data_IF_165923242909
#
_entry.id   IF_165923242909
#
_cell.length_a   1.000
_cell.length_b   1.000
_cell.length_c   1.000
_cell.angle_alpha   90.00
_cell.angle_beta   90.00
_cell.angle_gamma   90.00
#
_symmetry.space_group_name_H-M   'P 1'
#
loop_
_entity.id
_entity.type
_entity.pdbx_description
1 polymer ?
#
# COMPACT_ATOMS: atom_id res chain seq x y z
N UNK A 1 -12.43 12.67 22.81
CA UNK A 1 -11.24 12.59 22.59
C UNK A 1 -10.51 11.51 21.61
N UNK A 2 -9.14 12.06 20.91
CA UNK A 2 -8.65 11.54 19.70
C UNK A 2 -9.00 9.89 20.07
N UNK A 3 -9.36 8.78 18.29
CA UNK A 3 -9.33 7.64 18.77
C UNK A 3 -7.56 7.22 18.93
N UNK A 4 -6.59 7.91 18.47
CA UNK A 4 -5.23 7.43 18.31
C UNK A 4 -4.52 8.03 19.37
N UNK A 5 -5.31 9.00 20.46
CA UNK A 5 -4.94 9.80 21.75
C UNK A 5 -5.41 8.16 22.92
N UNK A 6 -6.81 7.70 22.40
CA UNK A 6 -7.12 6.57 23.46
C UNK A 6 -6.55 5.34 22.89
N UNK A 7 -5.99 4.98 22.04
CA UNK A 7 -5.15 3.56 21.71
C UNK A 7 -3.82 3.80 22.38
N UNK A 8 -3.40 5.20 22.15
CA UNK A 8 -1.93 5.03 22.84
C UNK A 8 -2.05 4.96 24.83
N UNK A 9 -3.09 5.08 24.99
CA UNK A 9 -3.75 4.90 26.58
C UNK A 9 -3.64 3.66 26.91
N UNK A 10 -4.59 2.86 26.38
CA UNK A 10 -4.85 1.79 26.62
C UNK A 10 -3.42 0.67 26.04
N UNK A 11 -2.49 0.74 25.18
CA UNK A 11 -1.35 0.45 25.26
C UNK A 11 -0.40 0.47 25.98
N UNK A 12 -0.31 1.86 26.72
CA UNK A 12 0.84 2.31 28.05
C UNK A 12 -0.31 1.72 29.20
N UNK A 13 -1.35 1.67 29.18
CA UNK A 13 -2.14 0.70 30.49
C UNK A 13 -2.24 2.87 31.34
N UNK A 14 -2.19 3.98 30.37
CA UNK A 14 -2.14 5.48 31.15
C UNK A 14 -3.62 5.60 31.38
N UNK A 15 -4.07 6.90 31.97
CA UNK A 15 -4.81 7.28 32.30
C UNK A 15 -4.61 8.80 31.58
N UNK A 16 -6.04 8.93 30.52
CA UNK A 16 -5.69 10.25 30.27
C UNK A 16 -6.44 11.18 30.84
N UNK A 17 -6.09 12.45 31.53
CA UNK A 17 -6.78 13.16 32.34
C UNK A 17 -6.84 14.54 31.41
N UNK A 18 -7.51 15.06 30.78
CA UNK A 18 -6.84 16.64 29.94
C UNK A 18 -7.56 17.52 30.84
N UNK A 19 -6.56 18.60 30.91
CA UNK A 19 -7.47 19.52 31.55
C UNK A 19 -8.65 20.61 30.95
N UNK A 20 -9.40 21.22 31.77
CA UNK A 20 -10.58 21.74 31.07
C UNK A 20 -10.06 22.68 30.14
N UNK A 21 -10.74 23.52 29.12
CA UNK A 21 -10.90 24.11 28.05
C UNK A 21 -11.11 25.46 28.95
N UNK A 22 -10.51 26.48 28.22
CA UNK A 22 -10.32 27.77 28.91
C UNK A 22 -10.03 28.00 30.26
N UNK A 23 -9.33 27.49 30.66
CA UNK A 23 -9.16 27.43 31.88
C UNK A 23 -7.31 27.00 31.98
N UNK A 24 -6.75 28.40 31.89
CA UNK A 24 -5.37 28.84 32.04
C UNK A 24 -4.40 28.22 32.89
N UNK A 25 -5.06 28.18 33.93
CA UNK A 25 -4.59 28.26 35.90
C UNK A 25 -3.90 26.70 35.78
N UNK A 26 -4.77 25.94 34.79
CA UNK A 26 -4.89 24.44 34.78
C UNK A 26 -3.42 23.77 34.32
N UNK A 27 -2.74 24.65 33.33
CA UNK A 27 -1.82 24.15 32.25
C UNK A 27 -0.28 24.96 33.11
N UNK A 28 -0.72 25.75 33.80
CA UNK A 28 0.84 26.74 34.61
C UNK A 28 1.96 25.76 34.73
N UNK A 29 1.96 24.14 35.15
CA UNK A 29 3.00 23.47 35.56
C UNK A 29 3.91 23.08 34.65
N UNK A 30 2.59 23.11 32.94
CA UNK A 30 3.57 22.53 31.86
C UNK A 30 3.67 23.86 31.20
N UNK A 31 3.47 24.52 31.19
CA UNK A 31 4.05 25.70 30.41
C UNK A 31 5.81 26.81 31.30
N UNK A 32 5.40 26.53 32.39
CA UNK A 32 6.44 26.43 32.96
C UNK A 32 7.73 25.79 32.59
N UNK A 33 7.36 24.50 32.59
CA UNK A 33 8.42 23.17 32.30
C UNK A 33 9.20 23.48 30.69
N UNK A 34 8.18 23.95 29.80
CA UNK A 34 8.18 24.50 28.54
C UNK A 34 9.61 25.31 28.83
N UNK A 35 8.88 26.66 29.21
CA UNK A 35 10.23 28.00 29.28
C UNK A 35 11.68 27.28 29.84
N UNK A 36 11.38 26.63 30.94
CA UNK A 36 12.75 25.84 31.36
C UNK A 36 13.68 24.84 30.71
N UNK A 37 12.81 24.22 29.98
CA UNK A 37 13.49 23.58 28.59
C UNK A 37 14.46 24.60 27.57
N UNK A 38 13.09 25.58 27.09
CA UNK A 38 13.90 26.89 26.12
C UNK A 38 15.06 27.23 27.12
N UNK A 39 15.14 27.54 28.23
CA UNK A 39 16.26 28.15 28.78
C UNK A 39 17.36 27.51 28.97
N UNK A 40 17.48 26.33 28.91
CA UNK A 40 18.45 25.25 29.73
C UNK A 40 18.63 24.10 28.37
N UNK A 41 18.01 23.92 27.58
CA UNK A 41 17.98 23.12 26.74
C UNK A 41 18.28 24.19 25.33
N UNK A 42 17.35 24.39 24.81
CA UNK A 42 17.47 25.57 23.53
C UNK A 42 18.60 26.87 23.11
N UNK A 43 18.60 27.26 24.26
CA UNK A 43 19.36 28.33 24.28
C UNK A 43 20.94 28.00 24.59
N UNK A 44 21.66 27.35 24.72
CA UNK A 44 22.65 26.46 24.75
C UNK A 44 22.82 25.94 22.90
N UNK A 45 21.46 25.08 22.74
CA UNK A 45 22.27 24.95 21.26
C UNK A 45 21.57 25.89 20.39
N UNK A 46 21.18 27.30 20.46
CA UNK A 46 21.62 28.50 19.87
C UNK A 46 22.78 29.02 19.42
N UNK A 47 23.66 28.67 20.22
CA UNK A 47 24.86 29.16 20.30
C UNK A 47 25.90 27.92 19.17
N UNK A 48 25.61 26.61 19.21
CA UNK A 48 25.73 25.71 18.49
C UNK A 48 25.66 25.71 16.77
N UNK A 49 26.27 25.09 16.33
CA UNK A 49 25.87 24.71 14.22
C UNK A 49 26.25 23.06 14.42
N UNK A 50 25.50 22.78 13.72
CA UNK A 50 24.69 21.42 13.89
C UNK A 50 24.84 21.19 12.26
N UNK A 51 25.60 20.01 11.66
CA UNK A 51 25.33 19.73 10.40
C UNK A 51 24.73 18.63 10.14
N UNK A 52 24.34 17.88 11.09
CA UNK A 52 23.24 16.47 10.80
C UNK A 52 22.11 16.49 12.24
N UNK A 53 21.11 15.95 11.69
CA UNK A 53 20.05 15.69 12.88
C UNK A 53 20.35 14.48 13.85
N UNK A 54 21.39 14.10 13.64
CA UNK A 54 21.72 12.82 14.62
C UNK A 54 23.22 13.83 15.67
N UNK A 55 23.90 14.42 14.88
CA UNK A 55 24.74 15.45 16.16
C UNK A 55 24.04 16.71 16.87
N UNK A 56 22.62 16.92 16.40
CA UNK A 56 21.70 17.66 17.13
C UNK A 56 21.24 16.57 18.38
N UNK A 57 20.68 15.76 17.63
CA UNK A 57 19.98 14.36 18.58
C UNK A 57 21.05 14.45 20.03
N UNK A 58 21.96 13.91 19.62
CA UNK A 58 23.24 14.11 20.77
C UNK A 58 23.25 14.83 21.93
N UNK A 59 23.63 16.56 21.24
CA UNK A 59 23.34 17.34 22.00
C UNK A 59 22.28 17.57 22.90
N UNK A 60 21.14 16.94 22.52
CA UNK A 60 19.82 17.73 23.39
C UNK A 60 20.11 16.65 23.80
N UNK A 61 20.67 15.47 24.32
CA UNK A 61 20.90 14.28 25.28
C UNK A 61 21.58 14.57 26.10
N UNK A 62 22.63 15.20 25.86
CA UNK A 62 23.92 15.77 27.37
C UNK A 62 22.93 16.74 27.86
N UNK A 63 22.66 18.08 27.05
CA UNK A 63 22.06 18.87 28.07
C UNK A 63 20.64 18.51 28.61
N UNK A 64 19.94 17.59 28.29
CA UNK A 64 18.80 16.96 28.77
C UNK A 64 19.18 16.43 30.33
N UNK A 65 20.71 15.64 30.60
CA UNK A 65 21.10 15.18 31.60
C UNK A 65 21.34 16.40 32.41
N UNK A 66 22.44 17.42 31.98
CA UNK A 66 22.49 18.00 32.81
C UNK A 66 21.06 18.88 33.53
N UNK A 67 20.15 19.20 32.57
CA UNK A 67 19.28 20.34 33.03
C UNK A 67 18.31 18.47 34.61
N UNK A 68 18.16 17.80 34.11
CA UNK A 68 17.88 16.59 35.00
C UNK A 68 18.37 16.62 36.27
N UNK A 69 20.18 16.95 35.85
CA UNK A 69 20.86 17.27 37.30
C UNK A 69 20.92 18.30 38.42
N UNK A 70 20.52 19.49 37.58
CA UNK A 70 20.44 20.40 38.39
C UNK A 70 19.80 20.54 39.32
N UNK A 71 20.48 21.27 40.84
CA UNK A 71 20.05 20.90 42.22
C UNK A 71 18.78 22.26 41.70
N UNK A 72 17.49 22.06 42.47
CA UNK A 72 16.35 22.75 42.46
C UNK A 72 16.19 23.57 43.85
N UNK A 73 16.85 24.98 44.11
CA UNK A 73 17.36 25.46 45.15
C UNK A 73 15.64 25.28 46.29
N UNK A 74 14.69 25.22 46.18
CA UNK A 74 13.70 25.38 46.64
C UNK A 74 13.52 23.83 47.63
N UNK A 75 13.66 22.20 46.54
CA UNK A 75 13.40 21.38 47.32
C UNK A 75 15.02 20.69 47.69
N UNK A 76 15.81 21.49 47.74
CA UNK A 76 17.35 20.69 47.54
C UNK A 76 17.18 19.90 47.37
N UNK A 77 17.09 19.28 46.07
CA UNK A 77 17.11 17.89 45.51
C UNK A 77 17.48 18.22 43.52
N UNK A 78 17.51 17.12 42.68
CA UNK A 78 17.72 17.26 41.69
C UNK A 78 16.39 16.62 40.89
N UNK A 79 15.83 16.71 40.04
CA UNK A 79 14.72 16.00 38.88
C UNK A 79 15.18 14.45 38.81
N UNK A 80 16.36 13.97 38.13
CA UNK A 80 16.44 13.21 38.59
C UNK A 80 16.23 11.92 39.89
N UNK A 81 16.98 12.68 41.26
CA UNK A 81 16.88 12.26 42.61
C UNK A 81 15.72 12.17 42.88
N UNK A 82 14.64 12.71 42.44
CA UNK A 82 13.17 12.45 42.88
C UNK A 82 12.71 11.57 41.55
N UNK A 83 13.08 11.62 40.59
CA UNK A 83 12.36 10.26 39.82
C UNK A 83 12.80 8.87 40.23
N UNK A 84 14.53 8.69 41.17
CA UNK A 84 14.38 7.62 41.37
C UNK A 84 14.38 7.20 42.65
N UNK A 85 14.02 8.17 43.55
CA UNK A 85 13.77 8.01 44.66
C UNK A 85 12.25 7.62 44.90
N UNK A 86 11.39 8.39 44.37
CA UNK A 86 10.00 8.85 44.65
C UNK A 86 9.01 7.97 43.51
N UNK A 87 9.46 8.34 42.55
CA UNK A 87 8.40 7.93 41.28
C UNK A 87 8.77 6.45 40.40
N UNK A 88 10.45 6.39 40.60
CA UNK A 88 10.51 4.91 39.95
C UNK A 88 10.23 3.88 40.53
N UNK A 89 9.87 3.57 41.78
CA UNK A 89 9.24 2.21 42.32
C UNK A 89 7.23 2.14 42.27
N UNK A 90 6.97 3.21 41.99
CA UNK A 90 5.79 2.72 41.39
C UNK A 90 5.14 3.14 39.76
N UNK A 91 6.23 2.89 38.83
CA UNK A 91 6.05 2.91 37.74
C UNK A 91 5.78 1.59 37.17
N UNK A 92 5.08 1.04 36.78
CA UNK A 92 4.53 -0.32 35.69
C UNK A 92 5.91 -0.74 34.26
N UNK A 93 6.21 -2.15 34.22
CA UNK A 93 6.91 -2.17 33.65
C UNK A 93 6.42 -1.46 32.00
N UNK A 94 6.91 -1.31 30.77
CA UNK A 94 7.01 -1.12 29.23
C UNK A 94 6.35 -2.31 29.11
N UNK A 95 5.95 -2.09 28.07
CA UNK A 95 5.01 -3.27 27.26
C UNK A 95 6.71 -3.60 26.13
N UNK A 96 6.45 -4.79 25.97
CA UNK A 96 7.35 -5.13 25.13
C UNK A 96 7.48 -5.11 23.65
N UNK A 97 6.96 -4.38 23.00
CA UNK A 97 6.20 -3.39 21.76
C UNK A 97 6.04 -1.87 21.86
N UNK A 98 6.42 -1.17 21.17
CA UNK A 98 6.70 0.29 21.25
C UNK A 98 5.25 0.57 21.25
N UNK A 99 4.35 1.69 21.07
CA UNK A 99 2.90 1.60 20.31
C UNK A 99 3.38 1.95 18.80
N UNK A 100 2.81 1.75 17.96
CA UNK A 100 2.74 1.85 16.74
C UNK A 100 1.43 2.87 16.58
N UNK A 101 1.65 3.62 15.80
CA UNK A 101 -0.11 4.54 15.43
C UNK A 101 -0.62 4.17 13.78
N UNK A 102 -1.78 3.56 14.43
CA UNK A 102 -2.56 2.88 13.29
C UNK A 102 -3.26 4.06 12.85
N UNK A 103 -3.50 3.94 11.64
CA UNK A 103 -4.40 4.90 10.31
C UNK A 103 -5.68 3.94 9.80
N UNK A 104 -7.03 4.89 9.93
CA UNK A 104 -7.81 3.47 9.56
C UNK A 104 -8.92 4.11 8.16
N UNK A 105 -9.19 3.27 7.60
CA UNK A 105 -9.90 3.47 6.31
C UNK A 105 -10.77 2.41 5.85
N UNK A 106 -11.79 2.93 5.53
CA UNK A 106 -13.40 2.23 5.02
C UNK A 106 -12.69 2.10 3.57
N UNK A 107 -12.99 0.62 3.58
CA UNK A 107 -12.89 -0.24 2.32
C UNK A 107 -13.68 -0.62 1.65
N UNK A 108 -13.92 -1.19 0.52
CA UNK A 108 -15.24 -1.96 -0.09
C UNK A 108 -14.60 -3.13 -0.89
N UNK A 109 -14.92 -4.46 -0.27
CA UNK A 109 -13.95 -5.45 -1.00
C UNK A 109 -14.79 -5.60 -2.33
N UNK A 110 -13.52 -5.27 -3.04
CA UNK A 110 -13.87 -5.89 -4.80
C UNK A 110 -14.19 -7.36 -5.35
N UNK A 111 -14.95 -7.70 -6.29
CA UNK A 111 -15.46 -8.74 -7.02
C UNK A 111 -13.95 -9.41 -6.79
N UNK A 112 -13.04 -9.43 -6.84
CA UNK A 112 -12.20 -10.31 -6.37
C UNK A 112 -11.54 -10.54 -5.50
N UNK A 113 -12.12 -10.37 -4.67
CA UNK A 113 -11.50 -10.08 -3.22
C UNK A 113 -10.36 -9.72 -2.97
N UNK A 114 -10.43 -8.36 -2.92
CA UNK A 114 -9.07 -7.61 -2.65
C UNK A 114 -9.87 -6.21 -2.24
N UNK A 115 -9.23 -5.76 -0.93
CA UNK A 115 -9.31 -4.36 -0.61
C UNK A 115 -8.28 -3.28 -1.45
N UNK A 116 -8.59 -2.48 -1.85
CA UNK A 116 -7.59 -1.58 -1.88
C UNK A 116 -6.93 -0.49 -1.02
N UNK A 117 -6.07 -0.23 -0.66
CA UNK A 117 -5.35 1.05 -0.16
C UNK A 117 -5.08 1.88 -0.54
N UNK A 118 -5.62 3.06 -0.67
CA UNK A 118 -5.20 4.21 -1.31
C UNK A 118 -3.96 4.89 -1.23
N UNK A 119 -3.27 4.64 0.06
CA UNK A 119 -2.06 5.58 0.50
C UNK A 119 -0.85 4.87 -0.40
N UNK A 120 -0.80 3.29 -0.49
CA UNK A 120 0.08 3.09 -0.79
C UNK A 120 -0.22 2.14 -2.45
N UNK A 121 -1.26 2.96 -3.18
CA UNK A 121 -1.59 1.81 -4.09
C UNK A 121 -2.22 0.85 -4.38
N UNK A 122 -2.00 0.09 -2.85
CA UNK A 122 -1.68 -1.37 -3.07
C UNK A 122 -3.32 -1.98 -2.99
N UNK A 123 -2.82 -3.61 -3.27
CA UNK A 123 -4.12 -4.61 -3.36
C UNK A 123 -4.23 -5.40 -2.00
N UNK A 124 -5.21 -6.07 -0.70
CA UNK A 124 -4.42 -6.53 0.26
C UNK A 124 -5.91 -7.78 -0.14
N UNK A 125 -5.52 -9.02 -0.34
CA UNK A 125 -6.84 -10.05 -0.37
C UNK A 125 -7.48 -10.17 0.88
N UNK A 126 -8.86 -10.42 1.04
CA UNK A 126 -9.59 -10.73 1.80
C UNK A 126 -10.28 -11.69 1.66
N UNK A 127 -10.96 -12.72 2.87
CA UNK A 127 -11.60 -13.90 2.64
C UNK A 127 -12.72 -13.86 1.53
N UNK A 128 -12.86 -14.46 0.20
CA UNK A 128 -14.07 -14.32 -0.86
C UNK A 128 -15.26 -14.20 -0.42
N UNK A 129 -15.70 -14.94 0.59
CA UNK A 129 -16.93 -14.47 1.89
C UNK A 129 -17.54 -13.32 1.66
N UNK A 130 -16.56 -12.35 2.12
CA UNK A 130 -16.89 -10.94 2.57
C UNK A 130 -16.63 -10.07 1.39
N UNK A 131 -16.81 -10.73 -0.01
CA UNK A 131 -16.87 -9.76 -1.45
C UNK A 131 -17.93 -8.96 -1.50
N UNK A 132 -18.17 -7.74 -1.71
CA UNK A 132 -18.98 -6.74 -1.89
C UNK A 132 -19.25 -5.88 -0.75
N UNK A 133 -18.80 -6.30 0.61
CA UNK A 133 -18.95 -5.71 1.47
C UNK A 133 -17.85 -4.62 2.31
N UNK A 134 -18.43 -3.92 2.99
CA UNK A 134 -17.54 -2.44 3.35
C UNK A 134 -16.75 -2.93 4.70
N UNK A 135 -15.54 -2.88 4.62
CA UNK A 135 -14.38 -3.41 6.22
C UNK A 135 -13.86 -2.15 6.32
N UNK A 136 -13.32 -2.08 7.58
CA UNK A 136 -12.18 -1.10 8.00
C UNK A 136 -10.75 -1.98 8.22
N UNK A 137 -9.70 -1.02 6.72
CA UNK A 137 -8.59 -1.53 7.22
C UNK A 137 -8.25 -0.58 7.97
N UNK A 138 -7.24 -1.06 8.82
CA UNK A 138 -6.80 -0.73 9.70
C UNK A 138 -5.17 -1.00 9.34
N UNK A 139 -4.11 -0.11 9.68
CA UNK A 139 -2.36 -0.08 9.10
C UNK A 139 -1.74 0.77 9.53
N UNK A 140 -0.22 0.24 9.77
CA UNK A 140 0.61 1.07 10.41
C UNK A 140 2.16 0.93 9.48
N UNK A 141 3.27 1.26 10.21
CA UNK A 141 4.17 0.82 9.35
C UNK A 141 4.77 -0.37 8.60
N UNK A 142 4.27 -1.39 9.53
CA UNK A 142 4.61 -2.51 8.88
C UNK A 142 3.88 -3.66 8.29
N UNK A 143 2.16 -3.47 8.96
CA UNK A 143 0.89 -4.52 8.70
C UNK A 143 0.04 -3.62 8.21
N UNK A 144 -0.93 -4.52 7.37
CA UNK A 144 -2.35 -4.18 7.01
C UNK A 144 -3.32 -5.24 7.34
N UNK A 145 -4.03 -4.68 8.29
CA UNK A 145 -5.44 -5.61 8.94
C UNK A 145 -6.36 -5.09 8.74
N UNK A 146 -7.78 -6.38 7.90
CA UNK A 146 -8.87 -6.20 8.05
C UNK A 146 -9.36 -6.36 8.63
N UNK A 147 -10.93 -5.70 9.17
CA UNK A 147 -11.70 -5.91 10.12
C UNK A 147 -12.83 -5.49 9.42
N UNK A 148 -14.29 -6.98 9.73
CA UNK A 148 -15.76 -6.65 9.74
C UNK A 148 -16.27 -6.77 11.24
N UNK A 149 -17.13 -5.93 11.05
CA UNK A 149 -17.90 -5.64 12.15
C UNK A 149 -16.99 -5.92 13.80
N UNK A 150 -15.92 -5.37 13.78
CA UNK A 150 -15.05 -5.62 14.98
C UNK A 150 -13.97 -6.60 14.70
N UNK A 151 -14.56 -7.90 14.38
CA UNK A 151 -13.82 -9.10 13.82
C UNK A 151 -12.72 -9.12 12.77
N UNK A 152 -11.29 -8.96 13.13
CA UNK A 152 -9.85 -9.31 12.50
C UNK A 152 -10.16 -10.27 10.96
N UNK A 153 -10.70 -10.26 10.10
CA UNK A 153 -10.72 -10.97 8.82
C UNK A 153 -9.49 -11.25 8.16
N UNK A 154 -8.74 -10.19 8.17
CA UNK A 154 -7.03 -10.14 7.31
C UNK A 154 -6.34 -9.69 8.23
N UNK A 155 -4.85 -10.30 7.46
CA UNK A 155 -3.66 -9.44 8.32
C UNK A 155 -2.40 -10.09 6.90
N UNK A 156 -1.86 -8.59 6.99
CA UNK A 156 -0.43 -8.91 5.71
C UNK A 156 -0.08 -8.45 6.00
N UNK A 157 1.60 -8.62 5.56
CA UNK A 157 2.47 -7.81 5.73
C UNK A 157 2.15 -6.15 5.02
N UNK A 158 3.01 -5.24 4.88
CA UNK A 158 2.33 -4.07 4.47
C UNK A 158 3.71 -3.60 3.22
N UNK A 159 3.29 -3.51 1.92
CA UNK A 159 4.04 -3.54 0.88
C UNK A 159 3.77 -2.18 -0.07
N UNK A 160 5.35 -1.63 0.15
CA UNK A 160 5.05 0.27 -0.37
C UNK A 160 5.51 0.06 -2.26
N UNK A 161 5.69 -1.11 -2.91
CA UNK A 161 5.33 -0.71 -3.93
C UNK A 161 4.09 -0.68 -4.34
N UNK A 162 4.24 0.34 -5.25
CA UNK A 162 2.60 0.76 -6.19
C UNK A 162 2.19 -0.49 -6.80
N UNK A 163 0.65 -0.49 -6.89
CA UNK A 163 0.08 -1.26 -7.57
C UNK A 163 0.12 -3.24 -7.81
N UNK A 164 1.01 -3.35 -6.41
CA UNK A 164 1.22 -4.52 -5.66
C UNK A 164 0.11 -5.39 -5.47
N UNK A 165 0.04 -6.53 -5.38
CA UNK A 165 -1.04 -7.75 -4.89
C UNK A 165 -0.34 -8.26 -3.81
N UNK A 166 -0.62 -8.08 -2.08
CA UNK A 166 -0.25 -8.92 -1.34
C UNK A 166 -1.69 -9.89 -0.92
N UNK A 167 -0.94 -11.25 -1.36
CA UNK A 167 -2.54 -12.35 -1.24
C UNK A 167 -2.32 -13.39 -0.26
N UNK A 168 -3.20 -14.02 0.07
CA UNK A 168 -3.23 -15.30 1.06
C UNK A 168 -4.04 -16.39 0.04
N UNK A 169 -3.40 -17.36 0.04
CA UNK A 169 -3.88 -18.59 -0.88
C UNK A 169 -5.65 -18.90 -0.28
N UNK A 170 -5.74 -19.04 1.21
CA UNK A 170 -7.25 -18.88 1.84
C UNK A 170 -8.24 -17.78 1.61
N UNK A 171 -7.61 -16.90 0.96
CA UNK A 171 -8.68 -15.97 0.36
C UNK A 171 -9.44 -16.13 -0.79
N UNK A 172 -8.86 -16.75 -1.75
CA UNK A 172 -9.22 -16.88 -2.89
C UNK A 172 -10.50 -17.63 -3.29
N UNK A 173 -11.02 -17.34 -4.32
CA UNK A 173 -12.46 -17.50 -4.47
C UNK A 173 -12.06 -18.75 -5.23
N UNK A 174 -10.52 -18.78 -6.40
CA UNK A 174 -10.85 -19.99 -7.17
C UNK A 174 -10.20 -21.55 -6.32
N UNK A 175 -9.88 -20.66 -5.19
CA UNK A 175 -9.56 -22.22 -4.45
C UNK A 175 -10.75 -22.89 -4.02
N UNK A 176 -12.16 -22.27 -3.88
CA UNK A 176 -13.63 -22.70 -3.69
C UNK A 176 -14.49 -22.91 -4.30
N UNK A 177 -14.09 -24.10 -5.44
CA UNK A 177 -14.93 -24.41 -6.08
C UNK A 177 -16.94 -24.11 -6.01
N UNK A 178 -17.29 -23.78 -4.90
CA UNK A 178 -18.34 -23.85 -4.52
C UNK A 178 -19.00 -22.51 -4.85
N UNK A 179 -18.55 -21.40 -5.73
CA UNK A 179 -19.32 -20.35 -5.36
C UNK A 179 -19.09 -19.63 -6.52
N UNK A 180 -20.45 -20.01 -7.98
CA UNK A 180 -20.82 -19.63 -9.02
C UNK A 180 -20.48 -17.81 -9.13
N UNK A 181 -18.94 -17.32 -9.48
CA UNK A 181 -18.93 -16.15 -9.12
C UNK A 181 -18.07 -15.43 -10.37
N UNK A 182 -16.83 -14.84 -10.74
CA UNK A 182 -15.75 -14.78 -11.53
C UNK A 182 -15.03 -16.24 -11.09
N UNK A 183 -14.80 -16.54 -12.28
CA UNK A 183 -13.60 -17.78 -12.42
C UNK A 183 -13.25 -17.66 -13.66
N UNK A 184 -12.00 -18.41 -13.97
CA UNK A 184 -11.40 -18.95 -15.37
C UNK A 184 -12.79 -18.86 -15.86
N UNK A 185 -13.44 -19.79 -16.01
CA UNK A 185 -14.10 -20.75 -16.54
C UNK A 185 -15.84 -19.50 -17.30
N UNK A 186 -16.02 -18.85 -16.11
CA UNK A 186 -16.90 -17.70 -16.90
C UNK A 186 -16.25 -16.55 -17.86
N UNK A 187 -14.86 -16.01 -17.49
CA UNK A 187 -14.37 -15.04 -18.52
C UNK A 187 -14.38 -15.93 -20.11
N UNK A 188 -13.83 -17.28 -19.68
CA UNK A 188 -13.78 -17.94 -21.31
C UNK A 188 -14.95 -18.23 -22.12
N UNK A 189 -15.93 -18.72 -21.11
CA UNK A 189 -16.94 -18.46 -22.02
C UNK A 189 -17.62 -17.52 -22.14
N UNK A 190 -17.82 -16.54 -21.50
CA UNK A 190 -18.03 -15.24 -22.02
C UNK A 190 -17.34 -14.44 -22.84
N UNK A 191 -16.08 -14.49 -23.12
CA UNK A 191 -14.94 -14.27 -24.67
C UNK A 191 -15.47 -15.11 -25.60
N UNK A 192 -15.85 -16.10 -25.41
CA UNK A 192 -16.07 -16.75 -26.54
C UNK A 192 -17.56 -15.99 -27.22
N UNK A 193 -18.02 -15.28 -26.68
CA UNK A 193 -19.55 -14.35 -27.55
C UNK A 193 -18.78 -13.85 -28.53
N UNK A 194 -17.53 -13.31 -28.28
CA UNK A 194 -17.04 -11.88 -28.81
C UNK A 194 -15.83 -12.43 -29.72
N UNK A 195 -15.75 -13.28 -29.51
CA UNK A 195 -14.66 -14.79 -31.00
C UNK A 195 -13.85 -15.73 -30.20
N UNK A 196 -13.30 -16.25 -31.46
CA UNK A 196 -12.48 -17.35 -30.31
C UNK A 196 -10.48 -16.94 -30.57
N UNK A 197 -10.43 -15.65 -31.48
CA UNK A 197 -9.52 -15.28 -30.87
C UNK A 197 -9.37 -14.20 -29.28
N UNK A 198 -9.95 -13.67 -29.20
CA UNK A 198 -10.87 -13.18 -28.00
C UNK A 198 -10.73 -13.78 -26.34
N UNK A 199 -10.97 -15.28 -26.52
CA UNK A 199 -11.58 -16.35 -25.94
C UNK A 199 -10.20 -16.58 -25.86
N UNK A 200 -9.23 -16.98 -26.43
CA UNK A 200 -7.45 -17.57 -26.80
C UNK A 200 -6.81 -16.70 -25.61
N UNK A 201 -6.91 -14.99 -25.85
CA UNK A 201 -6.31 -14.22 -25.76
C UNK A 201 -6.67 -14.01 -24.17
N UNK A 202 -8.01 -13.96 -23.36
CA UNK A 202 -8.50 -14.24 -22.54
C UNK A 202 -7.45 -15.17 -21.34
N UNK A 203 -8.01 -16.45 -21.96
CA UNK A 203 -7.09 -17.60 -21.36
C UNK A 203 -5.82 -17.83 -21.21
N UNK A 204 -4.93 -16.82 -22.24
CA UNK A 204 -3.41 -16.90 -21.84
C UNK A 204 -3.63 -15.76 -21.27
N UNK A 205 -3.98 -14.62 -21.42
CA UNK A 205 -3.84 -13.93 -20.12
C UNK A 205 -4.14 -14.18 -18.30
N UNK A 206 -5.59 -14.98 -18.21
CA UNK A 206 -5.46 -15.52 -16.98
C UNK A 206 -4.19 -16.65 -16.42
N UNK A 207 -3.41 -17.22 -17.30
CA UNK A 207 -2.20 -18.17 -17.22
C UNK A 207 -1.08 -17.63 -17.13
N UNK A 208 -1.08 -15.82 -17.60
CA UNK A 208 0.31 -15.42 -17.49
C UNK A 208 0.55 -14.88 -16.12
N UNK A 209 -0.40 -14.87 -14.99
CA UNK A 209 -0.10 -14.19 -13.84
C UNK A 209 -0.22 -15.50 -12.89
N UNK A 210 0.94 -15.42 -11.56
CA UNK A 210 0.26 -17.02 -10.90
C UNK A 210 -1.00 -17.13 -10.15
N UNK A 211 -1.94 -16.14 -10.77
CA UNK A 211 -3.54 -16.13 -10.02
C UNK A 211 -4.78 -15.63 -11.03
N UNK A 212 -5.46 -15.87 -11.15
CA UNK A 212 -6.15 -15.85 -12.00
C UNK A 212 -7.03 -14.22 -11.08
N UNK A 213 -7.39 -14.39 -10.56
CA UNK A 213 -7.99 -13.10 -9.87
C UNK A 213 -7.28 -12.20 -10.09
N UNK A 214 -6.38 -11.53 -9.92
CA UNK A 214 -5.59 -10.41 -10.42
C UNK A 214 -5.75 -10.01 -11.45
N UNK A 215 -5.86 -11.05 -12.83
CA UNK A 215 -6.63 -10.82 -14.35
C UNK A 215 -7.84 -10.56 -14.41
N UNK A 216 -8.91 -10.84 -13.69
CA UNK A 216 -10.08 -10.74 -13.78
C UNK A 216 -10.76 -9.34 -14.49
N UNK A 217 -10.18 -8.18 -13.85
CA UNK A 217 -10.48 -7.00 -14.04
C UNK A 217 -10.06 -6.28 -15.35
N UNK A 218 -8.88 -7.55 -16.07
CA UNK A 218 -8.16 -6.97 -16.74
C UNK A 218 -9.25 -7.29 -18.08
N UNK A 219 -9.53 -9.01 -18.40
CA UNK A 219 -10.32 -9.75 -19.02
C UNK A 219 -11.69 -8.33 -18.93
N UNK A 220 -12.20 -8.52 -17.96
CA UNK A 220 -13.87 -7.47 -17.77
C UNK A 220 -13.37 -5.75 -18.89
N UNK A 221 -12.44 -5.44 -18.67
CA UNK A 221 -11.81 -4.44 -19.54
C UNK A 221 -12.04 -4.70 -20.66
N UNK A 222 -10.81 -5.79 -21.34
CA UNK A 222 -11.06 -6.46 -22.56
C UNK A 222 -12.32 -6.63 -23.41
N UNK A 223 -13.29 -7.28 -22.82
CA UNK A 223 -14.76 -7.54 -23.32
C UNK A 223 -15.02 -6.71 -22.90
N UNK A 224 -15.41 -6.00 -22.13
CA UNK A 224 -15.70 -4.61 -22.35
C UNK A 224 -15.63 -3.28 -23.62
N UNK A 225 -14.50 -3.74 -24.19
CA UNK A 225 -14.11 -2.76 -25.30
C UNK A 225 -14.85 -2.83 -26.73
N UNK A 226 -15.67 -3.94 -26.83
CA UNK A 226 -16.77 -4.26 -27.55
C UNK A 226 -17.68 -3.48 -27.41
N UNK A 227 -18.21 -2.56 -26.35
CA UNK A 227 -18.93 -1.03 -26.21
C UNK A 227 -18.65 -0.15 -27.13
N UNK A 228 -17.71 -0.15 -27.75
CA UNK A 228 -17.06 0.89 -28.10
C UNK A 228 -16.52 0.55 -29.80
N UNK A 229 -15.88 -0.71 -29.82
CA UNK A 229 -15.41 -1.21 -30.68
C UNK A 229 -16.31 -2.17 -31.82
N UNK A 230 -16.50 -2.52 -32.43
CA UNK A 230 -17.23 -4.00 -33.22
C UNK A 230 -16.58 -5.55 -32.22
N UNK A 231 -17.52 -6.38 -32.26
CA UNK A 231 -16.85 -7.62 -32.30
C UNK A 231 -15.56 -7.99 -33.13
N UNK A 232 -16.17 -7.58 -34.08
CA UNK A 232 -14.96 -8.31 -35.26
C UNK A 232 -13.67 -7.67 -35.13
N UNK A 233 -13.96 -6.59 -34.70
CA UNK A 233 -12.29 -5.12 -34.58
C UNK A 233 -11.90 -5.81 -33.22
N UNK A 234 -12.61 -6.29 -32.50
CA UNK A 234 -12.15 -6.54 -30.87
C UNK A 234 -11.24 -8.28 -31.40
N UNK A 235 -12.21 -9.14 -31.68
CA UNK A 235 -11.34 -10.14 -32.37
C UNK A 235 -9.98 -10.44 -32.96
N UNK A 236 -9.93 -9.45 -34.47
CA UNK A 236 -8.86 -9.42 -34.97
C UNK A 236 -7.59 -8.28 -34.47
N UNK A 237 -8.32 -7.30 -33.29
CA UNK A 237 -7.11 -6.73 -32.33
C UNK A 237 -6.53 -7.91 -31.41
N UNK A 238 -7.29 -8.92 -30.99
CA UNK A 238 -6.48 -10.10 -29.79
C UNK A 238 -6.13 -10.86 -30.83
N UNK A 239 -6.06 -10.97 -32.19
CA UNK A 239 -5.56 -12.28 -33.19
C UNK A 239 -3.92 -11.50 -33.26
N UNK A 240 -4.02 -10.42 -33.31
CA UNK A 240 -2.54 -9.48 -33.31
C UNK A 240 -2.04 -9.36 -32.43
N UNK A 241 -2.62 -9.68 -31.18
CA UNK A 241 -2.22 -9.31 -29.85
C UNK A 241 -1.74 -11.15 -29.55
N UNK A 242 -2.08 -12.09 -29.85
CA UNK A 242 -1.85 -13.22 -29.36
C UNK A 242 -0.31 -13.49 -29.76
N UNK A 243 0.36 -12.62 -30.56
CA UNK A 243 1.74 -12.71 -31.23
C UNK A 243 2.81 -12.18 -30.15
N UNK A 244 1.95 -11.56 -29.26
CA UNK A 244 3.13 -10.37 -28.42
C UNK A 244 3.60 -11.76 -27.48
N UNK A 245 4.47 -11.22 -26.63
CA UNK A 245 5.30 -11.84 -25.45
C UNK A 245 4.66 -11.86 -24.20
N UNK A 246 3.86 -10.94 -24.27
CA UNK A 246 2.55 -10.60 -22.83
C UNK A 246 1.51 -9.75 -23.41
N UNK A 247 -0.02 -10.52 -22.69
CA UNK A 247 -0.81 -9.69 -22.60
C UNK A 247 -1.33 -9.17 -21.26
N UNK A 248 -2.27 -8.23 -21.83
CA UNK A 248 -3.04 -7.36 -20.84
C UNK A 248 -3.71 -6.06 -21.88
N UNK A 249 -4.78 -5.88 -20.98
CA UNK A 249 -5.40 -4.89 -21.44
C UNK A 249 -5.10 -3.31 -22.21
N UNK A 250 -3.98 -2.74 -21.66
CA UNK A 250 -3.48 -1.61 -22.60
C UNK A 250 -3.07 -2.09 -23.83
N UNK A 251 -2.35 -3.38 -24.09
CA UNK A 251 -2.45 -3.96 -25.28
C UNK A 251 -3.16 -3.90 -26.36
N UNK A 252 -4.63 -4.45 -26.34
CA UNK A 252 -5.59 -4.38 -26.94
C UNK A 252 -5.91 -3.30 -26.82
N UNK A 253 -5.94 -2.46 -26.23
CA UNK A 253 -6.74 -0.70 -26.57
C UNK A 253 -5.47 0.18 -27.63
N UNK A 254 -4.64 -0.08 -27.09
CA UNK A 254 -3.33 0.31 -28.19
C UNK A 254 -3.50 0.25 -29.49
N UNK A 255 -4.03 -1.01 -29.95
CA UNK A 255 -4.10 -1.73 -31.08
C UNK A 255 -5.58 -1.08 -31.41
N UNK A 256 -6.26 -0.92 -30.85
CA UNK A 256 -7.68 -0.60 -31.07
C UNK A 256 -7.58 0.73 -31.69
N UNK A 257 -7.04 1.45 -30.64
CA UNK A 257 -7.07 3.00 -31.17
C UNK A 257 -6.62 3.50 -32.11
N UNK A 258 -5.01 2.60 -32.23
CA UNK A 258 -4.19 3.14 -33.85
C UNK A 258 -4.66 2.53 -34.99
N UNK A 259 -6.10 2.00 -34.70
CA UNK A 259 -6.58 1.04 -35.83
C UNK A 259 -5.48 0.46 -36.75
N UNK A 260 -4.64 -0.77 -35.97
CA UNK A 260 -4.01 -1.47 -36.50
C UNK A 260 -4.74 -3.01 -36.91
N UNK A 261 -5.68 -2.95 -36.17
CA UNK A 261 -6.49 -4.53 -36.52
C UNK A 261 -7.33 -3.75 -38.09
N UNK A 262 -7.31 -2.30 -38.52
CA UNK A 262 -7.48 -2.16 -39.88
C UNK A 262 -6.70 -2.25 -40.99
N UNK A 263 -5.40 -2.26 -40.50
CA UNK A 263 -3.85 -1.98 -41.51
C UNK A 263 -4.34 -3.49 -42.57
N UNK A 264 -4.25 -3.36 -43.36
CA UNK A 264 -3.94 -4.30 -45.08
C UNK A 264 -2.64 -5.45 -44.27
N UNK A 265 -2.68 -6.39 -44.06
CA UNK A 265 -1.61 -7.48 -44.42
C UNK A 265 -1.08 -7.11 -45.42
N UNK A 266 -0.06 -6.27 -46.15
CA UNK A 266 0.90 -6.48 -47.01
C UNK A 266 1.47 -7.63 -46.65
N UNK A 267 1.22 -9.10 -47.65
CA UNK A 267 2.04 -10.18 -47.82
C UNK A 267 3.31 -9.57 -48.34
N UNK A 268 3.82 -9.99 -46.69
CA UNK A 268 5.26 -10.16 -47.08
C UNK A 268 6.27 -11.35 -47.84
N UNK A 269 5.50 -12.23 -48.43
CA UNK A 269 5.93 -13.26 -49.61
C UNK A 269 6.13 -12.33 -50.42
N UNK A 270 7.07 -11.81 -51.05
CA UNK A 270 7.61 -11.45 -51.80
C UNK A 270 9.13 -10.33 -51.04
N UNK A 271 10.04 -11.44 -51.12
CA UNK A 271 11.30 -10.95 -51.30
C UNK A 271 11.62 -9.66 -52.14
N UNK A 272 11.59 -8.34 -51.99
CA UNK A 272 12.40 -7.29 -52.14
C UNK A 272 13.45 -7.32 -52.10
N UNK A 273 14.39 -8.02 -52.56
CA UNK A 273 15.55 -8.08 -52.55
C UNK A 273 15.98 -8.46 -53.94
N UNK A 274 16.34 -7.44 -54.93
CA UNK A 274 17.20 -7.87 -56.30
C UNK A 274 18.51 -8.11 -56.33
N UNK A 275 18.79 -9.70 -56.67
CA UNK A 275 19.85 -9.85 -56.93
C UNK A 275 20.74 -8.48 -57.31
N UNK A 276 21.45 -7.74 -56.79
CA UNK A 276 22.77 -6.95 -57.02
C UNK A 276 24.08 -7.84 -57.50
N UNK A 277 24.64 -7.74 -58.18
CA UNK A 277 25.58 -8.43 -59.11
C UNK A 277 26.70 -7.51 -58.58
N UNK A 278 27.33 -7.20 -56.97
CA UNK A 278 28.43 -6.67 -56.72
C UNK A 278 29.48 -7.65 -56.00
N UNK A 279 29.97 -8.58 -56.14
CA UNK A 279 30.74 -9.19 -55.66
C UNK A 279 32.33 -8.43 -56.09
N UNK A 280 32.08 -7.66 -54.88
CA UNK A 280 33.93 -7.07 -55.10
C UNK A 280 35.14 -8.11 -54.05
N UNK A 281 35.66 -8.59 -55.07
CA UNK A 281 36.80 -9.62 -54.63
C UNK A 281 37.76 -8.48 -54.34
N UNK A 282 37.94 -8.85 -53.30
CA UNK A 282 39.53 -8.03 -52.24
C UNK A 282 40.39 -9.29 -52.78
N UNK A 283 41.15 -8.67 -53.29
CA UNK A 283 42.81 -9.16 -53.83
C UNK A 283 42.98 -9.30 -52.70
N UNK A 284 44.14 -9.87 -52.32
CA UNK A 284 44.62 -10.06 -51.47
C UNK A 284 46.55 -9.10 -51.88
#
# INVERSE_FOLDING_TARGET
>A
MNKSLKSLAIHYKTSINPTRAYSPQDKALVEGAVKLVYQRIFYPLSKMTFFSLRSLNTAIAELLIQYNKYIMKQLETSREKQFLDIEKPYLLPLPPQPYQMKEYRKAKVQKMGFVYLNEDKNYYSVPFRYIGLHVEVQYDCDNVEVYYKSERIAYHTRNYRKGAYTKKDEHLSSSHKFYDGWSPDFFHNWAGKSGPNVQAYIDKLLQQGGYPEIAYKQCLGIINLKTTYTDKRLDKACQIALDQPRYGYHIIRNILSNKMDLAKQEDTSKSHISKHTNIRASYN
#
